data_IF_866455623828
#
_entry.id   IF_866455623828
#
_cell.length_a   1.000
_cell.length_b   1.000
_cell.length_c   1.000
_cell.angle_alpha   90.00
_cell.angle_beta   90.00
_cell.angle_gamma   90.00
#
_symmetry.space_group_name_H-M   'P 1'
#
loop_
_entity.id
_entity.type
_entity.pdbx_description
1 polymer ?
#
# COMPACT_ATOMS: atom_id res chain seq x y z
N UNK A 1 15.98 -34.99 -33.82
CA UNK A 1 16.36 -33.49 -32.72
C UNK A 1 15.77 -32.80 -32.87
N UNK A 2 16.11 -31.98 -32.32
CA UNK A 2 14.76 -30.64 -32.07
C UNK A 2 13.38 -30.49 -32.66
N UNK A 3 12.53 -30.05 -31.65
CA UNK A 3 11.76 -29.15 -31.22
C UNK A 3 11.87 -28.66 -29.86
N UNK A 4 12.66 -27.89 -29.92
CA UNK A 4 12.90 -27.10 -28.77
C UNK A 4 11.26 -26.02 -28.53
N UNK A 5 10.71 -26.87 -27.61
CA UNK A 5 9.89 -26.41 -27.14
C UNK A 5 10.13 -25.02 -26.36
N UNK A 6 9.79 -23.93 -26.51
CA UNK A 6 10.15 -22.35 -25.60
C UNK A 6 10.09 -22.39 -24.44
N UNK A 7 10.36 -22.98 -23.30
CA UNK A 7 10.12 -22.86 -22.10
C UNK A 7 9.48 -20.93 -22.05
N UNK A 8 7.97 -20.62 -22.42
CA UNK A 8 7.87 -19.29 -22.47
C UNK A 8 8.12 -18.44 -20.55
N UNK A 9 9.54 -18.29 -20.78
CA UNK A 9 10.04 -18.02 -19.53
C UNK A 9 9.26 -16.56 -19.02
N UNK A 10 8.89 -16.45 -17.48
CA UNK A 10 8.17 -14.81 -17.51
C UNK A 10 9.10 -13.90 -17.61
N UNK A 11 9.13 -12.65 -18.21
CA UNK A 11 10.19 -11.78 -18.56
C UNK A 11 9.83 -10.86 -17.77
N UNK A 12 8.46 -10.49 -16.96
CA UNK A 12 8.48 -9.84 -16.03
C UNK A 12 7.84 -9.71 -14.69
N UNK A 13 8.15 -9.01 -13.80
CA UNK A 13 8.07 -9.78 -12.42
C UNK A 13 6.62 -8.52 -12.22
N UNK A 14 5.54 -8.95 -11.78
CA UNK A 14 4.65 -7.76 -11.20
C UNK A 14 4.75 -7.88 -9.50
N UNK A 15 5.08 -6.83 -8.67
CA UNK A 15 5.13 -6.71 -7.28
C UNK A 15 3.79 -5.99 -7.21
N UNK A 16 2.86 -6.25 -6.26
CA UNK A 16 1.61 -5.84 -5.40
C UNK A 16 2.20 -5.34 -4.49
N UNK A 17 2.23 -3.87 -3.50
CA UNK A 17 2.33 -3.88 -2.45
C UNK A 17 1.44 -3.30 -1.47
N UNK A 18 0.45 -3.88 -0.66
CA UNK A 18 0.23 -3.34 0.45
C UNK A 18 0.37 -2.55 1.48
N UNK A 19 -0.17 -1.84 2.59
CA UNK A 19 0.36 -1.51 3.98
C UNK A 19 1.18 -2.81 5.00
N UNK A 20 0.33 -3.98 4.85
CA UNK A 20 0.40 -5.00 5.57
C UNK A 20 -0.44 -4.44 7.44
N UNK A 21 -0.38 -5.63 7.43
CA UNK A 21 -1.64 -6.65 8.73
C UNK A 21 -0.65 -6.78 10.08
N UNK A 22 -0.69 -6.85 11.36
CA UNK A 22 -0.31 -7.86 12.43
C UNK A 22 -0.88 -9.49 11.39
N UNK A 23 0.72 -10.00 11.88
CA UNK A 23 0.13 -11.70 11.83
C UNK A 23 -0.61 -12.41 12.66
N UNK A 24 -0.97 -12.06 13.65
CA UNK A 24 -2.39 -12.24 14.27
C UNK A 24 -3.15 -11.33 15.17
N UNK A 25 -4.68 -11.22 15.62
CA UNK A 25 -4.79 -10.44 16.07
C UNK A 25 -4.47 -10.08 17.74
N UNK A 26 -3.90 -10.97 18.03
CA UNK A 26 -2.78 -10.85 19.57
C UNK A 26 -1.91 -9.52 19.75
N UNK A 27 -1.86 -9.08 20.91
CA UNK A 27 -1.39 -8.13 21.32
C UNK A 27 -0.08 -7.74 21.25
N UNK A 28 1.04 -9.57 20.87
CA UNK A 28 1.94 -8.91 20.60
C UNK A 28 2.74 -8.65 19.06
N UNK A 29 1.69 -9.43 18.55
CA UNK A 29 1.87 -8.97 16.67
C UNK A 29 1.34 -8.05 16.53
N UNK A 30 0.62 -7.08 17.37
CA UNK A 30 -0.31 -5.83 16.66
C UNK A 30 0.81 -4.76 16.94
N UNK A 31 1.86 -5.04 18.57
CA UNK A 31 2.70 -4.46 18.81
C UNK A 31 4.28 -4.24 18.23
N UNK A 32 4.33 -5.76 17.60
CA UNK A 32 5.57 -5.73 16.55
C UNK A 32 5.15 -4.69 15.36
N UNK A 33 3.44 -4.69 14.35
CA UNK A 33 3.10 -4.39 13.54
C UNK A 33 3.30 -2.67 13.45
N UNK A 34 2.83 -2.20 14.67
CA UNK A 34 2.39 -1.19 15.38
C UNK A 34 4.45 0.00 15.44
N UNK A 35 5.39 -1.07 15.93
CA UNK A 35 6.36 -0.67 16.29
C UNK A 35 7.35 -0.38 14.65
N UNK A 36 6.88 -1.50 13.96
CA UNK A 36 8.38 -1.70 12.50
C UNK A 36 6.70 -0.46 11.71
N UNK A 37 5.78 -0.23 12.07
CA UNK A 37 4.80 0.83 11.26
C UNK A 37 4.92 2.40 11.58
N UNK A 38 5.54 2.64 12.98
CA UNK A 38 5.62 4.09 13.13
C UNK A 38 6.54 4.46 13.49
N UNK A 39 7.79 3.00 13.11
CA UNK A 39 9.15 3.64 13.44
C UNK A 39 9.87 3.45 11.64
N UNK A 40 9.12 4.14 11.23
CA UNK A 40 8.99 4.44 9.78
C UNK A 40 9.34 6.17 9.26
N UNK A 41 10.56 6.58 8.94
CA UNK A 41 10.23 7.74 8.54
C UNK A 41 9.46 8.72 8.09
N UNK A 42 9.43 7.88 7.09
CA UNK A 42 8.05 8.77 5.72
C UNK A 42 6.60 8.51 6.60
N UNK A 43 6.22 7.78 7.65
CA UNK A 43 5.36 7.61 8.79
C UNK A 43 5.04 8.74 9.58
N UNK A 44 6.05 8.61 10.20
CA UNK A 44 6.77 9.59 11.59
C UNK A 44 7.84 10.29 11.62
N UNK A 45 7.98 11.49 10.71
CA UNK A 45 8.93 12.95 10.21
C UNK A 45 9.81 12.84 11.29
N UNK A 46 9.51 12.82 12.78
CA UNK A 46 10.69 13.02 13.62
C UNK A 46 12.11 12.53 13.48
N UNK A 47 12.77 12.92 14.29
CA UNK A 47 14.32 12.11 14.86
C UNK A 47 14.31 11.40 15.21
N UNK A 48 15.40 10.13 14.89
CA UNK A 48 15.14 8.44 15.42
C UNK A 48 14.88 8.09 16.17
N UNK A 49 15.73 9.29 17.65
CA UNK A 49 15.76 8.80 19.08
C UNK A 49 14.33 9.28 19.69
N UNK A 50 13.77 10.30 19.22
CA UNK A 50 12.57 10.74 19.58
C UNK A 50 11.66 10.21 19.33
N UNK A 51 11.95 9.74 17.93
CA UNK A 51 10.47 8.93 17.09
C UNK A 51 10.77 7.36 17.63
N UNK A 52 12.15 7.08 18.39
CA UNK A 52 12.21 5.52 18.70
C UNK A 52 11.65 5.86 20.13
N UNK A 53 11.68 6.81 21.27
CA UNK A 53 11.44 6.99 22.72
C UNK A 53 9.77 6.76 22.65
N UNK A 54 9.03 7.84 21.40
CA UNK A 54 7.55 8.12 21.44
C UNK A 54 7.37 6.78 21.32
N UNK A 55 7.50 5.65 20.05
CA UNK A 55 6.93 4.70 19.55
C UNK A 55 6.99 3.78 20.32
N UNK A 56 8.48 3.07 21.16
CA UNK A 56 8.41 2.13 21.47
C UNK A 56 7.99 2.00 23.23
N UNK A 57 8.41 3.55 23.60
CA UNK A 57 7.75 3.41 25.57
C UNK A 57 6.24 4.00 25.41
N UNK A 58 5.90 4.88 24.44
CA UNK A 58 4.45 5.62 24.37
C UNK A 58 3.40 4.62 23.68
N UNK A 59 3.46 4.71 22.45
CA UNK A 59 2.30 4.29 21.25
C UNK A 59 2.60 2.48 21.36
N UNK A 60 3.45 2.00 20.98
CA UNK A 60 3.51 0.30 21.02
C UNK A 60 2.87 -0.13 22.45
N UNK A 61 2.92 0.52 23.76
CA UNK A 61 2.53 -0.50 24.99
C UNK A 61 1.11 0.01 25.42
N UNK A 62 1.01 1.26 24.49
CA UNK A 62 -0.60 1.42 25.26
C UNK A 62 -1.64 1.51 24.10
N UNK A 63 -1.00 1.53 23.30
CA UNK A 63 -1.94 1.32 21.91
C UNK A 63 -2.43 -0.36 21.34
N UNK A 64 -0.78 -0.76 21.41
CA UNK A 64 -1.53 -2.27 21.07
C UNK A 64 -2.40 -3.24 21.38
N UNK A 65 -2.80 -3.34 22.85
CA UNK A 65 -3.91 -4.13 23.45
C UNK A 65 -5.47 -3.17 22.79
N UNK A 66 -6.09 -2.05 23.21
CA UNK A 66 -7.02 -1.19 22.01
C UNK A 66 -7.19 -1.92 20.53
N UNK A 67 -6.12 -1.77 19.97
CA UNK A 67 -5.93 -2.05 18.23
C UNK A 67 -6.22 -3.52 18.45
N UNK A 68 -5.75 -4.26 18.93
CA UNK A 68 -5.69 -5.94 19.07
C UNK A 68 -7.21 -6.02 19.29
N UNK A 69 -8.22 -5.11 19.72
CA UNK A 69 -9.51 -5.25 20.17
C UNK A 69 -9.99 -5.01 18.85
N UNK A 70 -10.03 -4.18 18.17
CA UNK A 70 -10.71 -3.45 17.08
C UNK A 70 -10.15 -5.18 15.84
N UNK A 71 -8.88 -5.47 16.22
CA UNK A 71 -7.93 -6.40 14.68
C UNK A 71 -9.08 -7.59 14.96
N UNK A 72 -9.29 -7.88 16.19
CA UNK A 72 -10.14 -9.34 16.81
C UNK A 72 -11.49 -9.23 16.05
N UNK A 73 -12.16 -8.03 15.81
CA UNK A 73 -13.61 -8.05 15.29
C UNK A 73 -14.10 -7.93 14.10
N UNK A 74 -12.56 -7.24 13.14
CA UNK A 74 -12.75 -7.79 11.79
C UNK A 74 -11.48 -9.07 11.51
N UNK A 75 -11.07 -10.00 12.22
CA UNK A 75 -10.16 -11.29 11.98
C UNK A 75 -11.09 -12.34 11.56
N UNK A 76 -10.85 -12.70 10.49
CA UNK A 76 -11.78 -14.08 9.44
C UNK A 76 -10.80 -15.40 9.59
N UNK A 77 -11.60 -16.37 9.32
CA UNK A 77 -10.70 -17.55 9.67
C UNK A 77 -9.48 -17.52 8.48
N UNK A 78 -9.79 -17.24 7.17
CA UNK A 78 -8.66 -16.85 6.53
C UNK A 78 -7.57 -16.27 6.34
N UNK A 79 -7.98 -15.06 8.29
CA UNK A 79 -7.14 -14.65 8.73
C UNK A 79 -7.27 -12.70 8.48
N UNK A 80 -6.84 -11.62 8.73
CA UNK A 80 -6.76 -10.35 8.07
C UNK A 80 -7.45 -10.29 6.68
N UNK A 81 -8.33 -9.32 6.13
CA UNK A 81 -9.30 -8.82 4.88
C UNK A 81 -8.09 -8.64 4.64
N UNK A 82 -7.32 -7.15 4.68
CA UNK A 82 -6.03 -6.76 3.54
C UNK A 82 -5.47 -7.58 3.46
N UNK A 83 -5.09 -8.73 3.57
CA UNK A 83 -4.36 -10.05 3.17
C UNK A 83 -4.44 -10.92 2.37
N UNK A 84 -6.03 -11.47 2.84
CA UNK A 84 -5.87 -12.45 2.11
C UNK A 84 -6.78 -12.00 0.90
N UNK A 85 -7.84 -10.63 0.93
CA UNK A 85 -7.74 -10.06 -0.56
C UNK A 85 -6.61 -9.83 -1.56
N UNK A 86 -5.91 -9.53 -0.93
CA UNK A 86 -4.29 -8.92 -1.82
C UNK A 86 -4.27 -10.37 -2.03
N UNK A 87 -3.68 -11.54 -1.60
CA UNK A 87 -3.70 -12.48 -2.16
C UNK A 87 -4.19 -13.07 -2.97
N UNK A 88 -6.25 -12.90 -3.38
CA UNK A 88 -7.07 -13.23 -4.00
C UNK A 88 -6.54 -12.57 -5.57
N UNK A 89 -6.50 -10.69 -5.05
CA UNK A 89 -6.05 -9.63 -6.31
C UNK A 89 -4.72 -10.25 -6.79
N UNK A 90 -3.60 -10.93 -6.37
CA UNK A 90 -2.45 -10.87 -6.96
C UNK A 90 -2.69 -12.57 -7.65
N UNK A 91 -3.61 -13.57 -7.37
CA UNK A 91 -3.59 -14.80 -8.06
C UNK A 91 -4.88 -14.03 -9.02
N UNK A 92 -5.73 -13.77 -8.88
CA UNK A 92 -6.55 -13.56 -10.33
C UNK A 92 -6.13 -12.57 -11.25
N UNK A 93 -5.14 -11.81 -10.71
CA UNK A 93 -3.98 -10.88 -12.15
C UNK A 93 -3.36 -11.79 -12.49
N UNK A 94 -2.06 -13.32 -12.29
CA UNK A 94 -1.49 -13.84 -12.60
C UNK A 94 -2.10 -14.86 -13.82
N UNK A 95 -3.22 -15.16 -13.31
CA UNK A 95 -4.47 -15.54 -14.44
C UNK A 95 -4.89 -15.11 -15.39
N UNK A 96 -5.09 -13.56 -15.09
CA UNK A 96 -5.74 -12.61 -16.45
C UNK A 96 -3.87 -12.28 -17.04
N UNK A 97 -2.47 -12.46 -16.57
CA UNK A 97 -1.82 -11.55 -17.17
C UNK A 97 -1.19 -13.22 -17.87
N UNK A 98 -1.37 -14.37 -17.52
CA UNK A 98 -0.42 -15.64 -17.82
C UNK A 98 0.70 -16.09 -17.68
N UNK A 99 1.70 -16.86 -18.24
CA UNK A 99 2.95 -17.47 -18.04
C UNK A 99 3.79 -16.01 -18.64
N UNK A 100 3.76 -15.36 -19.48
CA UNK A 100 5.05 -14.24 -19.54
C UNK A 100 4.93 -12.97 -18.29
N UNK A 101 4.70 -13.14 -16.98
CA UNK A 101 4.37 -12.42 -15.86
C UNK A 101 4.49 -13.59 -14.64
N UNK A 102 5.25 -12.83 -13.96
CA UNK A 102 5.13 -13.31 -12.39
C UNK A 102 4.87 -12.03 -10.98
N UNK A 103 3.35 -12.93 -11.01
CA UNK A 103 2.76 -11.76 -9.76
C UNK A 103 3.12 -12.49 -8.43
N UNK A 104 3.55 -11.32 -7.39
CA UNK A 104 3.87 -11.67 -6.26
C UNK A 104 3.16 -10.41 -5.36
N UNK A 105 3.16 -10.67 -3.97
CA UNK A 105 2.08 -10.01 -3.26
C UNK A 105 3.08 -9.53 -2.08
N UNK A 106 3.91 -8.19 -1.41
CA UNK A 106 4.35 -7.97 -0.51
C UNK A 106 3.90 -7.27 0.39
N UNK A 107 3.94 -6.93 1.66
CA UNK A 107 3.22 -6.08 2.64
C UNK A 107 4.72 -5.01 3.03
N UNK A 108 4.30 -4.17 2.80
CA UNK A 108 5.45 -2.99 3.55
C UNK A 108 5.64 -3.32 4.56
N UNK A 109 4.62 -3.39 5.62
CA UNK A 109 4.95 -3.71 7.53
C UNK A 109 4.51 -5.50 7.59
N UNK A 110 5.36 -6.47 8.10
CA UNK A 110 4.87 -7.74 8.37
C UNK A 110 5.07 -8.25 7.14
N UNK A 111 4.00 -9.74 7.16
CA UNK A 111 4.12 -10.62 5.98
C UNK A 111 2.64 -10.82 5.39
N UNK A 112 3.14 -11.45 3.92
CA UNK A 112 4.54 -11.51 3.53
C UNK A 112 5.33 -10.39 3.33
N UNK A 113 6.41 -10.02 3.44
CA UNK A 113 7.48 -9.09 3.46
C UNK A 113 7.72 -8.45 1.82
N UNK A 114 7.68 -7.78 1.72
CA UNK A 114 8.26 -6.92 0.59
C UNK A 114 9.80 -7.69 -0.14
N UNK A 115 10.51 -8.00 1.27
CA UNK A 115 11.73 -8.95 0.30
C UNK A 115 11.38 -9.64 0.13
N UNK A 116 10.45 -11.15 1.22
CA UNK A 116 10.01 -12.10 0.55
C UNK A 116 9.37 -11.85 -0.34
N UNK A 117 8.38 -11.05 -1.19
CA UNK A 117 7.35 -11.34 -2.49
C UNK A 117 8.59 -10.69 -3.46
N UNK A 118 10.01 -9.94 -3.49
CA UNK A 118 11.01 -9.64 -4.40
C UNK A 118 11.86 -11.04 -4.49
N UNK A 119 11.56 -11.58 -3.05
CA UNK A 119 12.99 -13.00 -3.55
C UNK A 119 12.23 -13.51 -4.26
N UNK A 120 10.89 -13.99 -4.66
CA UNK A 120 10.26 -15.22 -5.59
C UNK A 120 10.65 -14.35 -6.84
N UNK A 121 11.07 -13.50 -7.38
CA UNK A 121 11.60 -13.15 -8.56
C UNK A 121 13.24 -13.41 -8.88
N UNK A 122 13.85 -13.67 -7.87
CA UNK A 122 15.39 -13.70 -8.00
C UNK A 122 15.50 -15.00 -8.59
N UNK A 123 16.48 -15.11 -9.69
CA UNK A 123 17.44 -16.33 -10.34
C UNK A 123 16.26 -16.85 -11.44
N UNK A 124 15.04 -16.15 -12.05
CA UNK A 124 13.83 -16.19 -12.77
C UNK A 124 14.19 -15.49 -14.18
N UNK A 125 15.26 -14.86 -14.40
CA UNK A 125 15.62 -14.30 -15.26
C UNK A 125 15.14 -12.71 -16.02
N UNK A 126 14.22 -12.36 -14.79
CA UNK A 126 13.44 -11.66 -15.26
C UNK A 126 14.08 -10.58 -15.66
N UNK A 127 13.71 -9.80 -16.88
CA UNK A 127 14.13 -8.59 -17.80
C UNK A 127 13.61 -6.84 -17.12
N UNK A 128 12.58 -6.92 -16.42
CA UNK A 128 11.81 -6.23 -15.75
C UNK A 128 10.61 -6.44 -14.76
N UNK A 129 10.68 -5.43 -13.27
CA UNK A 129 9.98 -5.62 -12.44
C UNK A 129 9.07 -4.42 -12.19
N UNK A 130 7.53 -4.36 -12.54
CA UNK A 130 6.30 -3.29 -12.26
C UNK A 130 6.25 -3.58 -10.45
N UNK A 131 6.33 -2.45 -10.01
CA UNK A 131 6.30 -2.06 -8.76
C UNK A 131 4.65 -1.40 -8.63
N UNK A 132 3.22 -1.97 -8.24
CA UNK A 132 2.27 -1.99 -7.60
C UNK A 132 2.08 -1.31 -6.42
N UNK A 133 2.26 -0.45 -5.92
CA UNK A 133 1.65 -0.10 -4.52
C UNK A 133 0.09 0.21 -4.69
N UNK A 134 -0.67 -1.26 -3.76
CA UNK A 134 -2.16 -0.90 -3.45
C UNK A 134 -3.00 0.54 -3.23
N UNK A 135 -2.23 1.48 -3.31
CA UNK A 135 -2.79 3.15 -2.79
C UNK A 135 -2.87 3.79 -4.20
N UNK A 136 -4.35 3.92 -4.40
CA UNK A 136 -4.59 4.99 -6.03
C UNK A 136 -3.85 6.07 -5.91
N UNK A 137 -4.05 6.70 -4.77
CA UNK A 137 -3.91 8.11 -4.50
C UNK A 137 -1.75 8.19 -3.70
N UNK A 138 -1.17 8.81 -4.55
CA UNK A 138 0.00 9.25 -3.99
C UNK A 138 0.42 9.43 -2.51
N UNK A 139 1.15 9.33 -1.38
CA UNK A 139 1.31 9.61 -0.12
C UNK A 139 3.09 9.45 0.16
N UNK A 140 3.76 9.81 0.57
CA UNK A 140 5.01 10.19 1.08
C UNK A 140 5.05 8.53 2.28
N UNK A 141 4.16 8.66 2.97
CA UNK A 141 3.80 7.52 4.07
C UNK A 141 3.15 6.78 3.86
N UNK A 142 3.01 6.22 2.21
CA UNK A 142 2.32 4.71 1.85
C UNK A 142 3.29 4.40 0.30
N UNK A 143 3.21 5.26 -0.78
CA UNK A 143 3.51 4.86 -2.12
C UNK A 143 5.39 5.49 -2.06
N UNK A 144 5.51 6.44 -1.29
CA UNK A 144 6.90 6.78 -1.17
C UNK A 144 7.72 5.95 -0.05
N UNK A 145 7.19 5.00 1.09
CA UNK A 145 7.79 4.34 1.82
C UNK A 145 7.89 2.81 1.09
N UNK A 146 6.48 2.72 0.07
CA UNK A 146 7.47 1.24 -1.06
C UNK A 146 8.26 1.26 -1.51
N UNK A 147 8.13 2.55 -2.15
CA UNK A 147 9.51 2.83 -3.36
C UNK A 147 10.94 2.72 -2.97
N UNK A 148 10.53 3.78 -1.43
CA UNK A 148 12.76 3.41 -0.43
C UNK A 148 12.71 2.17 -0.32
N UNK A 149 11.46 1.12 0.50
CA UNK A 149 11.91 -0.33 0.89
C UNK A 149 12.15 -1.24 -0.49
N UNK A 150 11.43 -0.82 -1.32
CA UNK A 150 12.11 -1.69 -2.70
C UNK A 150 13.31 -1.67 -2.67
N UNK A 151 13.83 -0.28 -3.27
CA UNK A 151 14.86 0.44 -3.77
C UNK A 151 16.19 -0.16 -3.00
N UNK A 152 15.73 -0.20 -1.47
CA UNK A 152 16.94 -0.44 -0.58
C UNK A 152 17.16 -2.16 -0.21
N UNK A 153 16.12 -2.58 -0.86
CA UNK A 153 16.65 -4.25 -1.05
C UNK A 153 17.07 -4.58 -2.55
N UNK A 154 16.96 -4.32 -3.59
CA UNK A 154 17.38 -4.57 -4.55
C UNK A 154 18.78 -3.56 -5.22
N UNK A 155 19.08 -2.65 -4.11
CA UNK A 155 20.37 -2.16 -3.90
C UNK A 155 21.48 -3.26 -3.46
N UNK A 156 21.12 -3.86 -3.24
CA UNK A 156 21.79 -5.35 -2.77
C UNK A 156 22.04 -6.39 -3.88
N UNK A 157 21.76 -6.45 -5.22
CA UNK A 157 21.40 -7.08 -6.09
C UNK A 157 22.47 -6.78 -6.70
N UNK A 158 23.01 -7.95 -7.65
CA UNK A 158 24.37 -8.13 -8.58
C UNK A 158 23.71 -7.45 -9.87
N UNK A 159 22.62 -7.83 -9.99
CA UNK A 159 21.80 -7.43 -11.52
C UNK A 159 20.43 -7.10 -10.96
N UNK A 160 20.18 -5.63 -11.25
CA UNK A 160 19.24 -4.63 -10.97
C UNK A 160 17.91 -4.91 -12.24
N UNK A 161 16.94 -5.35 -12.67
CA UNK A 161 16.30 -5.50 -13.81
C UNK A 161 15.87 -4.42 -14.25
N UNK A 162 15.33 -3.82 -14.84
CA UNK A 162 14.45 -2.81 -15.40
C UNK A 162 13.21 -2.34 -14.40
N UNK A 163 13.37 -1.36 -13.82
CA UNK A 163 12.67 -0.87 -12.31
C UNK A 163 11.33 0.10 -13.12
N UNK A 164 10.10 -0.72 -13.12
CA UNK A 164 9.16 0.37 -12.83
C UNK A 164 8.42 0.92 -12.03
N UNK A 165 7.85 1.87 -11.20
CA UNK A 165 7.02 2.02 -10.27
C UNK A 165 6.04 2.82 -10.38
N UNK A 166 4.65 2.26 -10.34
CA UNK A 166 3.17 3.35 -10.48
C UNK A 166 3.55 4.11 -9.55
N UNK A 167 3.00 5.17 -9.35
CA UNK A 167 3.21 6.20 -8.14
C UNK A 167 2.07 6.78 -7.93
N UNK A 168 0.97 6.99 -9.02
CA UNK A 168 -0.85 6.83 -8.52
C UNK A 168 -1.15 6.15 -10.22
N UNK A 169 -2.56 6.28 -9.63
CA UNK A 169 -3.79 5.40 -10.51
C UNK A 169 -5.33 5.70 -10.08
N UNK A 170 -5.03 6.71 -9.18
CA UNK A 170 -6.27 6.99 -9.00
C UNK A 170 -7.79 7.55 -10.36
N UNK A 171 -6.95 8.14 -10.99
CA UNK A 171 -7.68 8.53 -12.27
C UNK A 171 -7.56 7.53 -13.44
N UNK A 172 -7.21 6.25 -13.15
CA UNK A 172 -7.33 5.52 -14.53
C UNK A 172 -8.64 5.51 -14.79
N UNK A 173 -9.45 5.40 -15.82
CA UNK A 173 -10.31 4.34 -16.48
C UNK A 173 -10.92 3.67 -15.94
N UNK A 174 -9.78 2.34 -15.78
CA UNK A 174 -10.77 1.00 -15.36
C UNK A 174 -10.63 0.98 -13.99
N UNK A 175 -9.87 2.02 -13.17
CA UNK A 175 -9.91 2.09 -11.72
C UNK A 175 -11.75 3.12 -11.30
N UNK A 176 -11.64 3.99 -12.15
CA UNK A 176 -12.80 4.77 -12.31
C UNK A 176 -14.40 3.98 -12.05
N UNK A 177 -13.67 3.19 -12.86
CA UNK A 177 -14.74 1.86 -13.82
C UNK A 177 -15.46 1.23 -12.44
N UNK A 178 -14.55 0.44 -11.89
CA UNK A 178 -14.76 -0.35 -10.89
C UNK A 178 -15.78 0.08 -9.59
N UNK A 179 -15.09 1.54 -9.43
CA UNK A 179 -15.23 2.12 -8.03
C UNK A 179 -16.59 2.51 -8.31
N UNK A 180 -17.13 2.80 -9.82
CA UNK A 180 -18.21 3.20 -10.01
C UNK A 180 -19.32 2.02 -10.19
N UNK A 181 -19.02 0.98 -10.69
CA UNK A 181 -19.29 -0.04 -10.52
C UNK A 181 -20.10 -0.78 -9.12
N UNK A 182 -19.36 -0.61 -8.17
CA UNK A 182 -19.63 -0.83 -6.34
C UNK A 182 -20.63 0.52 -6.28
N UNK A 183 -20.45 1.36 -6.38
CA UNK A 183 -21.03 2.69 -6.00
C UNK A 183 -22.28 2.35 -6.55
N UNK A 184 -22.81 1.92 -8.15
CA UNK A 184 -24.35 1.71 -8.30
C UNK A 184 -25.10 0.67 -7.70
N UNK A 185 -24.56 -0.52 -7.29
CA UNK A 185 -25.65 -1.33 -6.46
C UNK A 185 -25.52 -0.37 -4.82
N UNK A 186 -25.34 0.37 -4.42
CA UNK A 186 -25.82 1.17 -3.54
C UNK A 186 -26.98 2.43 -3.93
N UNK A 187 -26.44 3.07 -5.06
CA UNK A 187 -26.79 4.25 -5.64
C UNK A 187 -28.50 4.15 -6.09
N UNK A 188 -28.51 2.66 -6.65
CA UNK A 188 -30.00 2.08 -6.99
C UNK A 188 -31.12 1.80 -5.93
N UNK A 189 -30.62 1.76 -4.76
CA UNK A 189 -31.47 1.32 -3.56
C UNK A 189 -32.45 2.13 -2.94
N UNK A 190 -31.51 3.87 -3.08
CA UNK A 190 -32.53 4.75 -2.23
C UNK A 190 -31.77 6.19 -2.72
N UNK A 191 -32.83 6.69 -2.63
CA UNK A 191 -32.30 8.09 -3.16
C UNK A 191 -30.77 9.03 -1.76
N UNK A 192 -30.14 9.69 -2.17
CA UNK A 192 -29.07 10.12 -0.85
C UNK A 192 -29.08 11.69 -1.18
N UNK A 193 -29.27 12.56 -0.43
CA UNK A 193 -29.09 14.07 -0.41
C UNK A 193 -27.91 14.71 -0.65
N UNK A 194 -27.05 13.62 0.05
CA UNK A 194 -25.37 14.07 -0.44
C UNK A 194 -24.17 12.71 -0.12
N UNK A 195 -23.18 12.65 -0.82
CA UNK A 195 -22.03 12.04 -0.80
C UNK A 195 -20.96 11.81 -0.26
N UNK A 196 -20.95 11.28 0.79
CA UNK A 196 -19.41 11.70 2.00
C UNK A 196 -18.22 11.03 1.31
N UNK A 197 -17.22 11.12 0.84
CA UNK A 197 -15.64 10.33 0.38
C UNK A 197 -15.11 10.77 1.52
N UNK A 198 -14.93 9.52 2.30
CA UNK A 198 -13.78 9.37 3.51
C UNK A 198 -12.61 8.72 3.37
N UNK A 199 -11.02 9.90 3.23
CA UNK A 199 -10.00 9.57 3.18
C UNK A 199 -8.95 9.07 4.34
N UNK A 200 -8.10 8.61 4.82
CA UNK A 200 -6.84 9.30 6.14
C UNK A 200 -6.34 9.98 5.73
N UNK A 201 -6.59 10.59 6.43
CA UNK A 201 -5.97 12.35 6.63
C UNK A 201 -4.24 12.56 6.96
N UNK A 202 -3.68 13.08 6.38
CA UNK A 202 -1.94 13.14 6.72
C UNK A 202 -1.64 14.65 7.66
N UNK A 203 -0.93 14.24 8.18
CA UNK A 203 -0.48 14.95 9.28
C UNK A 203 -0.03 16.50 8.44
N UNK A 204 -0.44 17.98 8.60
CA UNK A 204 -0.10 18.78 8.26
C UNK A 204 0.85 19.46 7.55
N UNK A 205 1.74 19.33 8.40
CA UNK A 205 3.37 19.47 7.96
C UNK A 205 3.63 18.52 6.58
N UNK A 206 3.30 17.06 6.81
CA UNK A 206 3.74 16.32 5.38
C UNK A 206 3.42 16.93 4.45
N UNK A 207 1.91 17.58 3.95
CA UNK A 207 0.80 17.74 3.16
C UNK A 207 1.95 19.62 2.72
N UNK A 208 2.27 20.23 3.38
CA UNK A 208 3.09 21.75 3.14
C UNK A 208 4.32 21.15 2.92
N UNK A 209 5.24 19.95 3.70
CA UNK A 209 6.68 19.38 3.07
C UNK A 209 7.07 19.11 1.89
N UNK A 210 5.40 18.71 1.39
CA UNK A 210 5.48 17.91 -0.38
C UNK A 210 4.62 18.63 -1.48
N UNK A 211 3.93 20.21 -0.50
CA UNK A 211 3.96 20.88 -1.77
C UNK A 211 4.48 22.08 -2.22
N UNK A 212 5.26 21.55 -3.62
CA UNK A 212 6.05 22.26 -4.20
C UNK A 212 5.60 23.54 -4.92
N UNK A 213 3.87 23.01 -5.58
CA UNK A 213 3.50 23.92 -6.35
C UNK A 213 2.54 25.39 -5.05
N UNK A 214 2.72 25.04 -3.53
CA UNK A 214 1.96 25.73 -2.87
C UNK A 214 0.50 25.88 -2.83
N UNK A 215 -0.27 24.89 -3.39
CA UNK A 215 -1.53 24.35 -3.95
C UNK A 215 -2.78 24.26 -2.62
N UNK A 216 -1.95 23.10 -2.02
CA UNK A 216 -2.58 22.48 -0.60
C UNK A 216 -2.90 23.80 0.39
N UNK A 217 -1.96 24.54 0.62
CA UNK A 217 -2.28 25.87 1.52
C UNK A 217 -2.90 27.28 1.03
N UNK A 218 -3.11 27.34 -0.17
CA UNK A 218 -4.32 28.18 -0.79
C UNK A 218 -5.47 27.64 -0.76
N UNK A 219 -5.97 26.45 -0.58
CA UNK A 219 -7.21 25.81 0.01
C UNK A 219 -7.64 26.15 1.83
N UNK A 220 -6.40 25.69 2.03
CA UNK A 220 -6.38 26.38 3.77
C UNK A 220 -6.55 27.53 4.23
N UNK A 221 -5.74 28.44 3.51
CA UNK A 221 -5.66 29.97 3.96
C UNK A 221 -6.71 30.64 3.10
N UNK A 222 -7.63 30.04 2.37
CA UNK A 222 -8.70 30.35 1.69
C UNK A 222 -9.60 30.60 3.07
N UNK A 223 -10.37 32.02 3.25
CA UNK A 223 -10.93 32.02 4.76
C UNK A 223 -12.27 31.19 4.56
N UNK A 224 -12.83 30.82 5.98
CA UNK A 224 -14.12 30.05 5.97
C UNK A 224 -15.31 30.50 5.66
N UNK A 225 -14.94 31.68 4.34
CA UNK A 225 -16.55 32.51 3.97
C UNK A 225 -16.77 31.18 2.65
N UNK A 226 -16.40 30.17 1.62
CA UNK A 226 -16.71 29.60 0.94
C UNK A 226 -17.05 27.94 1.16
N UNK A 227 -17.57 27.61 2.44
CA UNK A 227 -18.21 26.54 2.79
C UNK A 227 -20.12 26.36 2.26
N UNK A 228 -19.99 27.14 1.40
CA UNK A 228 -21.23 26.97 0.64
C UNK A 228 -21.00 26.95 -0.71
N UNK A 229 -21.59 26.06 -1.64
CA UNK A 229 -21.29 26.04 -3.00
C UNK A 229 -19.38 25.25 -3.64
N UNK A 230 -19.81 23.66 -3.20
CA UNK A 230 -19.28 22.79 -4.34
C UNK A 230 -19.84 21.92 -4.26
N UNK A 231 -21.28 21.41 -5.12
CA UNK A 231 -21.44 20.56 -5.60
C UNK A 231 -20.53 19.75 -6.91
#
# INVERSE_FOLDING_TARGET
MNTNQSIKEARTGILLVNLGTPDSPSVPDVRKYLREFLMDPRVIDIPFLSRFLLVNLIIAPFRAPKSAKVYREVWEERGSPLKFYGQDVAQMLQESLGDEYLVSLGMRYQSPSTQVALDAFKGKGLEKIIVVPLFPQYASATTGSVIEKVMKIVDGWQIIPEMVFISRFYDHPRFVDALQEIARKYLQKETYDHYVFSYHGLPERQIIKGDDSGTCLKAARAKPELAGEVL
#
